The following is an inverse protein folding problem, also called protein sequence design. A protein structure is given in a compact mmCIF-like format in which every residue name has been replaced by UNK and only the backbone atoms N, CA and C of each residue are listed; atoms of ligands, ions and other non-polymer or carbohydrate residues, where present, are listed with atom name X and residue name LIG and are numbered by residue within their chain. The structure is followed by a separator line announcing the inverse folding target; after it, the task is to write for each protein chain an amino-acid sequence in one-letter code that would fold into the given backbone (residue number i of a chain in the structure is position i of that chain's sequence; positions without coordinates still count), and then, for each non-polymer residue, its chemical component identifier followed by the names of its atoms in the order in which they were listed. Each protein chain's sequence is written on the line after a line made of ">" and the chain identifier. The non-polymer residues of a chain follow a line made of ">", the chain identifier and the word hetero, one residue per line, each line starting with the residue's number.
data_IF_650888453505
#
_entry.id   IF_650888453505
#
_cell.length_a   1.000
_cell.length_b   1.000
_cell.length_c   1.000
_cell.angle_alpha   90.00
_cell.angle_beta   90.00
_cell.angle_gamma   90.00
#
_symmetry.space_group_name_H-M   'P 1'
#
loop_
_entity.id
_entity.type
_entity.pdbx_description
1 polymer ?
#
# COMPACT_ATOMS: atom_id res chain seq x y z
N UNK A 1 19.33 37.50 10.58
CA UNK A 1 20.32 36.91 10.58
C UNK A 1 20.68 36.36 11.87
N UNK A 2 20.89 34.86 11.77
CA UNK A 2 21.41 33.86 12.84
C UNK A 2 20.99 34.17 14.61
N UNK A 3 20.58 32.82 14.80
CA UNK A 3 20.81 31.76 16.55
C UNK A 3 20.52 32.58 17.53
N UNK A 4 20.03 31.99 18.29
CA UNK A 4 20.22 30.75 19.62
C UNK A 4 19.30 30.36 20.26
N UNK A 5 18.67 29.62 20.70
CA UNK A 5 19.48 27.66 21.11
C UNK A 5 18.35 27.16 20.77
N UNK A 6 18.49 26.18 20.56
CA UNK A 6 17.42 24.29 21.31
C UNK A 6 17.91 23.61 21.86
N UNK A 7 17.50 23.69 23.50
CA UNK A 7 18.20 22.73 23.97
C UNK A 7 17.86 21.37 23.52
N UNK A 8 18.69 20.19 23.94
CA UNK A 8 18.46 18.88 23.53
C UNK A 8 17.77 17.98 24.87
N UNK A 9 16.77 17.55 24.20
CA UNK A 9 16.06 15.98 24.96
C UNK A 9 14.99 15.66 24.37
N UNK A 10 13.94 15.12 23.76
CA UNK A 10 14.53 13.32 23.97
C UNK A 10 14.05 12.62 23.02
N UNK A 11 14.70 10.96 22.89
CA UNK A 11 14.63 10.26 22.12
C UNK A 11 13.37 10.00 21.99
N UNK A 12 13.00 9.73 20.82
CA UNK A 12 12.20 9.02 19.73
C UNK A 12 12.56 8.60 18.42
N UNK A 13 13.65 7.81 18.01
CA UNK A 13 14.48 7.99 16.75
C UNK A 13 14.17 7.30 15.80
N UNK A 14 12.82 7.40 15.44
CA UNK A 14 12.14 6.76 14.27
C UNK A 14 12.08 8.11 13.40
N UNK A 15 12.88 8.47 12.57
CA UNK A 15 12.92 9.29 11.71
C UNK A 15 13.01 7.83 10.60
N UNK A 16 11.78 7.29 10.47
CA UNK A 16 11.38 6.93 9.01
C UNK A 16 11.76 7.66 7.89
N UNK A 17 12.97 7.95 7.45
CA UNK A 17 12.92 8.66 5.94
C UNK A 17 12.38 7.43 5.25
N UNK A 18 10.70 7.64 4.86
CA UNK A 18 9.93 6.54 3.49
C UNK A 18 10.44 7.13 2.78
N UNK A 19 11.77 6.65 1.86
CA UNK A 19 12.12 7.16 1.28
C UNK A 19 11.02 6.72 -0.24
N UNK A 20 10.31 7.40 -1.22
CA UNK A 20 9.18 7.84 -2.25
C UNK A 20 9.72 6.60 -2.92
N UNK A 21 8.96 5.46 -3.32
CA UNK A 21 8.02 5.02 -2.84
C UNK A 21 8.32 4.04 -1.32
N UNK A 22 7.02 4.11 -0.61
CA UNK A 22 6.69 3.23 0.47
C UNK A 22 6.41 2.18 -0.54
N UNK A 23 6.88 1.10 0.56
CA UNK A 23 6.13 -0.26 -0.11
C UNK A 23 5.53 -1.16 1.19
N UNK A 24 4.58 -1.25 1.19
CA UNK A 24 3.50 -2.16 2.05
C UNK A 24 3.32 -3.50 1.60
N UNK A 25 3.47 -4.53 2.20
CA UNK A 25 3.04 -6.14 2.03
C UNK A 25 2.40 -6.37 2.51
N UNK A 26 0.82 -7.37 2.48
CA UNK A 26 -0.27 -7.98 3.17
C UNK A 26 0.44 -8.94 3.50
N UNK A 27 0.87 -9.43 3.95
CA UNK A 27 0.89 -11.46 4.31
C UNK A 27 -0.41 -11.80 5.71
N UNK A 28 -0.52 -12.94 5.35
CA UNK A 28 -1.79 -14.00 6.25
C UNK A 28 -2.32 -15.20 6.14
N UNK A 29 -2.84 -15.72 6.44
CA UNK A 29 -3.32 -17.05 6.32
C UNK A 29 -4.78 -16.36 5.05
N UNK A 30 -5.05 -17.80 4.76
CA UNK A 30 -6.31 -17.24 3.85
C UNK A 30 -7.58 -16.81 4.56
N UNK A 31 -8.90 -16.85 4.44
CA UNK A 31 -9.79 -16.25 4.96
C UNK A 31 -9.71 -14.96 6.10
N UNK A 32 -8.31 -14.47 6.14
CA UNK A 32 -7.88 -13.23 7.10
C UNK A 32 -8.30 -11.71 6.49
N UNK A 33 -9.02 -12.20 4.74
CA UNK A 33 -9.60 -10.37 4.67
C UNK A 33 -7.95 -9.68 3.91
N UNK A 34 -7.18 -10.56 3.71
CA UNK A 34 -6.21 -9.62 2.97
C UNK A 34 -6.35 -9.12 2.11
N UNK A 35 -6.92 -9.05 0.95
CA UNK A 35 -7.39 -8.15 -0.40
C UNK A 35 -8.36 -7.30 0.07
N UNK A 36 -9.27 -7.63 0.69
CA UNK A 36 -10.45 -6.26 1.26
C UNK A 36 -9.81 -5.08 2.09
N UNK A 37 -8.85 -5.54 3.05
CA UNK A 37 -7.84 -5.11 3.96
C UNK A 37 -6.99 -3.71 2.76
N UNK A 38 -6.02 -4.56 2.21
CA UNK A 38 -5.44 -3.75 0.83
C UNK A 38 -6.28 -3.21 0.11
N UNK A 39 -7.30 -3.28 -0.33
CA UNK A 39 -8.80 -2.43 -1.39
C UNK A 39 -9.31 -1.03 0.23
N UNK A 40 -9.20 -1.44 1.26
CA UNK A 40 -9.54 -0.55 2.22
C UNK A 40 -8.22 0.85 2.85
N UNK A 41 -7.16 -0.14 2.70
CA UNK A 41 -5.81 0.69 2.80
C UNK A 41 -5.25 1.63 1.51
N UNK A 42 -5.85 1.27 0.27
CA UNK A 42 -5.43 2.49 -0.55
C UNK A 42 -6.60 3.04 -0.37
N UNK A 43 -7.97 3.05 -0.54
CA UNK A 43 -8.65 4.21 -0.51
C UNK A 43 -8.64 5.40 0.58
N UNK A 44 -8.81 4.85 1.43
CA UNK A 44 -7.69 5.94 2.78
C UNK A 44 -6.60 6.40 2.06
N UNK A 45 -5.79 5.95 1.83
CA UNK A 45 -4.59 6.35 1.19
C UNK A 45 -4.60 7.16 -0.16
N UNK A 46 -5.77 7.29 -0.84
CA UNK A 46 -6.01 7.68 -2.00
C UNK A 46 -6.66 9.10 -1.67
N UNK A 47 -7.33 9.12 -0.93
CA UNK A 47 -8.36 9.85 0.06
C UNK A 47 -7.61 11.02 0.55
N UNK A 48 -6.50 10.84 0.99
CA UNK A 48 -5.09 11.09 2.00
C UNK A 48 -4.40 12.01 0.60
N UNK A 49 -4.82 11.97 -0.59
CA UNK A 49 -3.88 12.41 -1.56
C UNK A 49 -2.28 11.70 -2.17
N UNK A 50 -2.10 10.37 -1.93
CA UNK A 50 -1.59 9.71 -1.92
C UNK A 50 -1.58 8.99 -3.46
N UNK A 51 -0.28 8.97 -4.25
CA UNK A 51 -0.36 8.40 -5.48
C UNK A 51 -0.10 6.65 -4.93
N UNK A 52 -0.73 5.75 -5.40
CA UNK A 52 -0.77 4.41 -5.29
C UNK A 52 -0.84 3.74 -6.26
N UNK A 53 0.06 2.83 -6.18
CA UNK A 53 0.18 1.66 -7.16
C UNK A 53 0.09 0.28 -6.14
N UNK A 54 -1.16 -0.70 -6.61
CA UNK A 54 -1.08 -2.06 -6.38
C UNK A 54 -0.45 -3.20 -7.08
N UNK A 55 -0.33 -4.10 -6.51
CA UNK A 55 0.14 -5.42 -6.89
C UNK A 55 -0.26 -6.25 -6.51
N UNK A 56 -1.09 -6.83 -7.90
CA UNK A 56 -1.21 -8.34 -7.70
C UNK A 56 -0.36 -9.36 -7.25
N UNK A 57 0.12 -9.79 -6.10
CA UNK A 57 0.85 -10.90 -5.86
C UNK A 57 0.55 -12.40 -5.42
N UNK A 58 -1.09 -12.21 -5.44
CA UNK A 58 -1.39 -13.20 -4.61
C UNK A 58 -1.59 -14.19 -6.41
N UNK A 59 -0.84 -15.22 -6.41
CA UNK A 59 -0.71 -15.89 -7.58
C UNK A 59 -1.63 -17.41 -7.59
N UNK A 60 -1.31 -17.56 -5.92
CA UNK A 60 -2.27 -18.70 -6.12
C UNK A 60 -3.53 -18.94 -5.78
N UNK A 61 -4.55 -18.49 -5.65
CA UNK A 61 -6.09 -17.75 -6.06
C UNK A 61 -6.50 -17.08 -7.13
N UNK A 62 -6.40 -17.76 -7.95
CA UNK A 62 -7.05 -16.87 -9.21
C UNK A 62 -7.97 -15.69 -9.48
N UNK A 63 -9.05 -15.85 -8.69
CA UNK A 63 -10.05 -15.11 -7.89
C UNK A 63 -9.54 -13.89 -7.26
N UNK A 64 -8.79 -14.18 -6.88
CA UNK A 64 -7.83 -12.90 -5.86
C UNK A 64 -7.71 -11.46 -6.74
N UNK A 65 -6.73 -12.23 -7.98
CA UNK A 65 -6.55 -10.84 -8.65
C UNK A 65 -8.02 -9.80 -9.42
N UNK A 66 -8.77 -10.64 -10.01
CA UNK A 66 -10.18 -10.20 -10.25
C UNK A 66 -10.52 -9.01 -9.05
N UNK A 67 -10.62 -9.90 -7.98
CA UNK A 67 -11.02 -8.79 -6.70
C UNK A 67 -10.18 -7.81 -6.59
N UNK A 68 -8.73 -8.04 -6.90
CA UNK A 68 -7.80 -6.53 -6.62
C UNK A 68 -8.48 -5.34 -7.59
N UNK A 69 -8.54 -5.89 -9.02
CA UNK A 69 -8.63 -5.43 -9.92
C UNK A 69 -10.08 -4.37 -9.68
N UNK A 70 -11.03 -5.22 -9.32
CA UNK A 70 -12.21 -4.52 -8.83
C UNK A 70 -11.72 -3.04 -7.62
N UNK A 71 -11.26 -3.49 -6.95
CA UNK A 71 -11.11 -2.66 -5.78
C UNK A 71 -10.13 -1.30 -6.69
N UNK A 72 -9.13 -1.80 -7.75
CA UNK A 72 -8.10 -0.79 -7.93
C UNK A 72 -9.44 0.03 -8.65
N UNK A 73 -10.30 -0.53 -9.60
CA UNK A 73 -11.21 0.50 -10.35
C UNK A 73 -11.78 1.43 -9.38
N UNK A 74 -12.05 0.39 -8.28
CA UNK A 74 -13.21 1.20 -7.59
C UNK A 74 -12.58 2.52 -6.69
N UNK A 75 -11.14 2.58 -6.51
CA UNK A 75 -10.27 3.26 -5.70
C UNK A 75 -9.81 4.68 -7.19
N UNK A 76 -9.80 4.11 -8.05
CA UNK A 76 -9.03 4.58 -9.50
C UNK A 76 -7.67 4.82 -9.27
N UNK A 77 -6.75 3.45 -8.55
CA UNK A 77 -5.40 3.36 -8.18
C UNK A 77 -5.25 2.76 -9.65
N UNK A 78 -3.59 2.69 -9.79
CA UNK A 78 -3.07 1.99 -10.80
C UNK A 78 -2.52 0.47 -10.35
N UNK A 79 -2.89 -0.52 -11.14
CA UNK A 79 -2.74 -2.18 -10.57
C UNK A 79 -1.90 -2.91 -11.70
N UNK A 80 -1.07 -3.48 -11.27
CA UNK A 80 0.40 -4.41 -12.15
C UNK A 80 -0.10 -5.64 -12.01
N UNK A 81 -0.28 -6.28 -12.34
CA UNK A 81 -0.96 -7.84 -12.46
C UNK A 81 -0.33 -8.69 -13.16
N UNK A 82 -0.08 -9.68 -12.18
CA UNK A 82 0.76 -11.13 -13.08
C UNK A 82 -0.03 -11.35 -14.51
N UNK A 83 0.82 -11.63 -15.53
CA UNK A 83 0.68 -12.34 -16.90
C UNK A 83 0.15 -13.54 -16.43
N UNK A 84 -1.15 -13.97 -17.07
CA UNK A 84 -1.89 -15.37 -16.99
C UNK A 84 -2.40 -15.29 -18.33
N UNK A 85 -1.47 -16.33 -19.19
CA UNK A 85 -2.50 -17.04 -20.20
C UNK A 85 -3.92 -17.25 -20.00
N UNK A 86 -4.84 -16.39 -20.35
CA UNK A 86 -6.29 -16.89 -20.71
C UNK A 86 -6.55 -17.98 -21.54
N UNK A 87 -6.49 -19.55 -20.72
CA UNK A 87 -6.48 -20.72 -21.15
C UNK A 87 -8.33 -20.76 -21.37
#
# INVERSE_FOLDING_TARGET
>A
MIKFGFSIWSCYGLRCVVRKPAVVMIAGVDGGGKTTSLGKLAYRLKKAGAKILMAAGDTFRAATSDQLEIWAERTGCEIVVAEREKA
#
